data_IF_972191669049
#
_entry.id   IF_972191669049
#
_cell.length_a   1.000
_cell.length_b   1.000
_cell.length_c   1.000
_cell.angle_alpha   90.00
_cell.angle_beta   90.00
_cell.angle_gamma   90.00
#
_symmetry.space_group_name_H-M   'P 1'
#
loop_
_entity.id
_entity.type
_entity.pdbx_description
1 polymer ?
#
# COMPACT_ATOMS: atom_id res chain seq x y z
N UNK A 1 -34.83 -19.11 -21.69
CA UNK A 1 -33.51 -18.48 -21.97
C UNK A 1 -33.05 -17.14 -21.22
N UNK A 2 -32.49 -17.12 -20.26
CA UNK A 2 -32.31 -16.17 -19.21
C UNK A 2 -31.80 -14.50 -20.49
N UNK A 3 -32.49 -13.59 -20.66
CA UNK A 3 -31.81 -12.60 -20.87
C UNK A 3 -30.46 -11.85 -20.19
N UNK A 4 -29.42 -11.97 -20.87
CA UNK A 4 -28.43 -11.20 -20.52
C UNK A 4 -28.75 -9.77 -20.60
N UNK A 5 -29.17 -9.11 -19.14
CA UNK A 5 -29.52 -7.70 -19.64
C UNK A 5 -27.81 -7.01 -19.05
N UNK A 6 -27.13 -6.99 -20.44
CA UNK A 6 -25.82 -6.27 -20.31
C UNK A 6 -26.13 -4.43 -20.02
N UNK A 7 -25.87 -4.29 -18.33
CA UNK A 7 -25.90 -3.66 -17.73
C UNK A 7 -24.73 -2.32 -18.31
N UNK A 8 -25.05 -1.44 -19.44
CA UNK A 8 -24.16 -0.25 -19.49
C UNK A 8 -23.38 0.25 -18.08
N UNK A 9 -22.24 -0.29 -17.67
CA UNK A 9 -21.96 0.23 -16.61
C UNK A 9 -20.83 1.27 -16.85
N UNK A 10 -20.88 2.42 -16.89
CA UNK A 10 -19.69 3.35 -16.97
C UNK A 10 -19.76 3.72 -18.01
N UNK A 11 -19.31 4.52 -18.43
CA UNK A 11 -19.29 5.46 -19.91
C UNK A 11 -17.77 5.43 -20.26
N UNK A 12 -17.56 5.55 -21.66
CA UNK A 12 -16.52 5.04 -21.99
C UNK A 12 -15.18 6.22 -22.32
N UNK A 13 -15.22 7.09 -20.98
CA UNK A 13 -14.80 8.55 -21.60
C UNK A 13 -12.88 8.31 -22.10
N UNK A 14 -12.59 7.31 -21.36
CA UNK A 14 -11.24 6.95 -21.63
C UNK A 14 -10.63 5.82 -22.93
N UNK A 15 -11.72 5.65 -24.07
CA UNK A 15 -11.26 5.27 -24.78
C UNK A 15 -11.78 6.41 -25.75
N UNK A 16 -12.34 7.32 -25.62
CA UNK A 16 -12.58 8.50 -26.37
C UNK A 16 -11.59 9.29 -26.24
N UNK A 17 -10.77 9.46 -25.50
CA UNK A 17 -9.69 10.46 -25.21
C UNK A 17 -8.61 9.75 -25.96
N UNK A 18 -8.27 8.17 -26.38
CA UNK A 18 -7.37 7.57 -26.19
C UNK A 18 -7.52 7.49 -28.17
N UNK A 19 -8.67 7.10 -28.50
CA UNK A 19 -9.18 7.44 -29.95
C UNK A 19 -8.62 9.05 -30.88
N UNK A 20 -8.93 9.98 -29.75
CA UNK A 20 -8.14 10.83 -30.36
C UNK A 20 -7.24 11.37 -30.31
N UNK A 21 -6.12 11.10 -29.21
CA UNK A 21 -4.90 10.67 -29.47
C UNK A 21 -4.11 9.89 -30.28
N UNK A 22 -4.64 8.46 -30.80
CA UNK A 22 -4.16 7.62 -32.15
C UNK A 22 -5.01 8.95 -33.14
N UNK A 23 -6.11 8.77 -33.49
CA UNK A 23 -5.90 9.99 -34.72
C UNK A 23 -5.03 11.02 -34.76
N UNK A 24 -4.86 11.91 -33.52
CA UNK A 24 -3.50 12.96 -33.59
C UNK A 24 -2.48 12.32 -34.16
N UNK A 25 -1.80 11.61 -33.49
CA UNK A 25 -0.69 11.50 -33.60
C UNK A 25 -0.18 10.47 -34.94
N UNK A 26 -1.54 9.65 -35.34
CA UNK A 26 -1.74 9.32 -37.18
C UNK A 26 -1.29 10.31 -38.07
N UNK A 27 -1.67 11.79 -37.87
CA UNK A 27 -1.70 12.72 -38.79
C UNK A 27 -0.11 13.19 -38.85
N UNK A 28 1.04 12.74 -37.90
CA UNK A 28 1.91 13.20 -37.77
C UNK A 28 2.59 12.57 -38.72
N UNK A 29 4.26 13.18 -39.56
CA UNK A 29 4.51 12.61 -40.75
C UNK A 29 5.93 11.98 -40.17
N UNK A 30 6.51 10.71 -40.97
CA UNK A 30 7.64 10.11 -40.37
C UNK A 30 8.41 11.09 -40.94
N UNK A 31 9.86 10.89 -39.96
CA UNK A 31 11.14 11.12 -40.29
C UNK A 31 12.04 10.67 -41.03
N UNK A 32 12.64 11.09 -41.77
CA UNK A 32 14.20 9.92 -42.69
C UNK A 32 14.93 10.42 -41.42
N UNK A 33 16.09 8.94 -41.36
CA UNK A 33 17.28 8.87 -40.84
C UNK A 33 18.23 10.47 -40.60
N UNK A 34 18.42 11.14 -42.24
CA UNK A 34 19.28 12.08 -42.28
C UNK A 34 18.67 13.09 -41.50
N UNK A 35 17.38 13.09 -41.01
CA UNK A 35 16.37 14.36 -40.41
C UNK A 35 16.90 14.12 -38.75
N UNK A 36 16.74 12.37 -38.32
CA UNK A 36 16.78 12.50 -36.99
C UNK A 36 18.52 12.44 -37.46
N UNK A 37 19.55 12.74 -37.73
CA UNK A 37 20.77 13.18 -37.40
C UNK A 37 20.46 14.46 -37.37
N UNK A 38 20.30 15.33 -38.18
CA UNK A 38 20.13 16.92 -38.13
C UNK A 38 19.32 16.80 -36.88
N UNK A 39 18.31 16.60 -36.44
CA UNK A 39 17.61 16.58 -34.87
C UNK A 39 18.34 16.41 -33.74
N UNK A 40 19.25 15.79 -34.03
CA UNK A 40 20.05 15.22 -33.04
C UNK A 40 20.93 16.37 -32.57
N UNK A 41 22.22 16.66 -33.67
CA UNK A 41 22.85 17.26 -33.36
C UNK A 41 21.86 19.01 -32.92
N UNK A 42 20.62 19.35 -33.52
CA UNK A 42 20.39 20.50 -32.83
C UNK A 42 19.81 20.25 -31.59
N UNK A 43 19.21 19.22 -30.71
CA UNK A 43 19.23 19.04 -29.93
C UNK A 43 20.68 18.67 -28.54
N UNK A 44 21.70 18.65 -29.45
CA UNK A 44 23.10 18.83 -28.13
C UNK A 44 23.60 20.15 -28.23
N UNK A 45 23.16 21.16 -29.32
CA UNK A 45 23.70 22.67 -29.36
C UNK A 45 22.43 23.23 -28.32
N UNK A 46 21.48 22.80 -27.86
CA UNK A 46 20.99 23.32 -27.30
C UNK A 46 20.00 24.79 -27.37
N UNK A 47 19.37 25.07 -26.13
CA UNK A 47 18.76 26.42 -26.81
C UNK A 47 17.44 25.88 -27.54
N UNK A 48 16.20 27.13 -28.12
CA UNK A 48 14.75 27.47 -28.68
C UNK A 48 14.90 26.12 -29.80
N UNK A 49 15.92 25.99 -30.46
CA UNK A 49 15.98 25.19 -31.45
C UNK A 49 16.52 23.98 -31.31
N UNK A 50 16.96 23.79 -30.03
CA UNK A 50 17.16 22.19 -29.37
C UNK A 50 15.94 21.88 -28.92
N UNK A 51 14.82 22.44 -28.12
CA UNK A 51 13.45 22.46 -27.78
C UNK A 51 12.95 22.07 -28.96
N UNK A 52 12.61 22.54 -29.86
CA UNK A 52 12.16 22.61 -31.10
C UNK A 52 12.05 21.17 -31.86
N UNK A 53 13.25 20.43 -32.02
CA UNK A 53 14.07 19.88 -32.55
C UNK A 53 13.72 18.58 -31.77
N UNK A 54 13.75 18.34 -30.50
CA UNK A 54 13.06 17.43 -29.27
C UNK A 54 12.11 17.09 -29.90
N UNK A 55 11.01 18.42 -29.74
CA UNK A 55 9.69 17.77 -29.56
C UNK A 55 9.36 17.36 -30.80
N UNK A 56 9.89 17.70 -32.46
CA UNK A 56 9.50 17.38 -33.27
C UNK A 56 9.78 15.61 -33.49
N UNK A 57 11.15 15.49 -33.08
CA UNK A 57 11.79 13.86 -32.84
C UNK A 57 10.97 12.99 -32.35
N UNK A 58 10.24 13.83 -30.80
CA UNK A 58 9.39 13.11 -29.68
C UNK A 58 8.01 12.48 -31.05
N UNK A 59 7.89 14.13 -31.09
CA UNK A 59 6.06 13.55 -32.34
C UNK A 59 6.08 12.81 -32.77
N UNK A 60 6.87 12.36 -34.02
CA UNK A 60 7.47 11.37 -35.03
C UNK A 60 7.20 10.19 -34.68
N UNK A 61 7.95 9.94 -33.28
CA UNK A 61 8.39 8.70 -32.98
C UNK A 61 6.97 7.58 -31.80
N UNK A 62 6.07 9.00 -31.57
CA UNK A 62 4.76 8.48 -30.66
C UNK A 62 4.09 7.64 -31.08
N UNK A 63 4.15 7.15 -32.37
CA UNK A 63 3.14 5.84 -32.56
C UNK A 63 4.19 4.64 -32.69
N UNK A 64 5.43 4.74 -32.24
CA UNK A 64 6.38 3.76 -31.86
C UNK A 64 6.07 3.06 -30.68
N UNK A 65 6.05 4.51 -29.31
CA UNK A 65 5.42 4.39 -28.11
C UNK A 65 4.35 2.90 -27.85
N UNK A 66 3.05 3.55 -28.90
CA UNK A 66 2.48 2.72 -28.74
C UNK A 66 2.31 1.02 -29.02
N UNK A 67 2.85 1.09 -30.00
CA UNK A 67 3.36 -0.37 -30.65
C UNK A 67 3.92 -1.24 -29.54
N UNK A 68 4.96 -0.90 -29.26
CA UNK A 68 5.69 -0.77 -27.78
C UNK A 68 4.63 -1.19 -26.59
N UNK A 69 4.02 -0.32 -25.71
CA UNK A 69 3.09 -0.19 -24.99
C UNK A 69 2.25 -1.60 -25.16
N UNK A 70 1.26 -1.26 -25.97
CA UNK A 70 0.42 -2.99 -26.81
C UNK A 70 1.20 -4.23 -26.15
N UNK A 71 2.48 -4.41 -26.37
CA UNK A 71 2.69 -5.81 -25.31
C UNK A 71 2.57 -5.67 -24.28
N UNK A 72 2.25 -4.85 -23.67
CA UNK A 72 2.22 -4.68 -21.81
C UNK A 72 1.13 -4.41 -21.10
N UNK A 73 -0.11 -4.47 -22.20
CA UNK A 73 -1.52 -4.66 -21.97
C UNK A 73 -2.05 -5.11 -20.94
N UNK A 74 -3.31 -5.68 -19.84
CA UNK A 74 -4.03 -6.20 -18.68
C UNK A 74 -2.67 -6.44 -17.71
N UNK A 75 -1.61 -5.58 -17.68
CA UNK A 75 -0.91 -5.70 -16.25
C UNK A 75 -1.50 -5.01 -15.20
N UNK A 76 -2.46 -4.21 -14.82
CA UNK A 76 -2.63 -4.11 -13.58
C UNK A 76 -3.29 -2.66 -14.14
N UNK A 77 -2.06 -1.89 -15.10
CA UNK A 77 -2.53 -0.21 -14.95
C UNK A 77 -2.99 0.13 -16.79
N UNK A 78 -3.66 1.26 -16.93
CA UNK A 78 -4.58 1.61 -17.80
C UNK A 78 -3.89 1.58 -19.35
N UNK A 79 -3.95 1.18 -20.23
CA UNK A 79 -3.26 1.65 -21.42
C UNK A 79 -3.12 2.91 -21.90
N UNK A 80 -3.68 3.85 -21.64
CA UNK A 80 -3.16 5.07 -21.70
C UNK A 80 -2.49 6.08 -20.63
N UNK A 81 -2.11 5.07 -19.42
CA UNK A 81 -0.74 5.43 -18.56
C UNK A 81 0.50 4.97 -18.91
N UNK A 82 0.11 3.81 -19.66
CA UNK A 82 1.39 2.85 -20.43
C UNK A 82 1.85 3.55 -21.12
N UNK A 83 1.20 3.63 -22.36
CA UNK A 83 1.52 5.17 -23.24
C UNK A 83 2.21 6.25 -22.96
N UNK A 84 1.39 6.89 -21.79
CA UNK A 84 2.18 8.09 -21.16
C UNK A 84 3.07 8.17 -20.60
N UNK A 85 3.91 7.03 -19.91
CA UNK A 85 5.00 6.53 -19.37
C UNK A 85 5.76 6.21 -20.28
N UNK A 86 5.42 5.22 -21.58
CA UNK A 86 6.16 5.08 -22.78
C UNK A 86 7.16 6.33 -22.94
N UNK A 87 6.02 7.48 -22.99
CA UNK A 87 6.40 8.74 -23.92
C UNK A 87 7.14 9.06 -22.74
N UNK A 88 7.10 9.22 -21.60
CA UNK A 88 8.55 9.91 -20.83
C UNK A 88 10.20 9.50 -21.06
N UNK A 89 9.56 7.51 -20.97
CA UNK A 89 10.98 7.09 -21.66
C UNK A 89 11.37 7.03 -22.70
N UNK A 90 10.23 7.80 -24.29
CA UNK A 90 11.15 8.20 -25.42
C UNK A 90 11.91 9.64 -25.19
N UNK A 91 11.03 11.10 -24.22
CA UNK A 91 11.40 12.08 -24.41
C UNK A 91 13.12 11.72 -23.72
N UNK A 92 13.33 11.02 -22.08
CA UNK A 92 14.50 10.74 -21.78
C UNK A 92 15.45 10.28 -22.89
N UNK A 93 14.85 9.36 -23.89
CA UNK A 93 15.90 9.05 -25.21
C UNK A 93 16.45 10.20 -25.80
N UNK A 94 15.65 10.49 -26.24
CA UNK A 94 15.73 11.78 -26.92
C UNK A 94 16.99 12.87 -26.66
N UNK A 95 17.36 13.10 -25.32
CA UNK A 95 18.01 13.73 -24.37
C UNK A 95 19.25 12.96 -24.56
N UNK A 96 19.43 11.49 -24.80
CA UNK A 96 20.63 11.07 -24.33
C UNK A 96 20.78 10.13 -25.43
N UNK A 97 20.34 10.59 -26.34
CA UNK A 97 20.50 9.89 -28.31
C UNK A 97 22.07 10.59 -28.74
N UNK A 98 22.69 9.80 -28.98
CA UNK A 98 24.17 9.73 -29.47
C UNK A 98 24.28 9.14 -31.13
N UNK A 99 24.48 10.56 -32.11
CA UNK A 99 23.77 10.47 -33.38
C UNK A 99 25.59 9.76 -34.21
N UNK A 100 26.23 9.45 -33.18
CA UNK A 100 27.82 9.66 -33.70
C UNK A 100 28.08 8.08 -34.12
N UNK A 101 27.14 7.00 -33.26
CA UNK A 101 27.16 5.60 -33.39
C UNK A 101 26.71 4.98 -34.53
N UNK A 102 25.73 5.79 -35.05
CA UNK A 102 25.64 5.40 -36.33
C UNK A 102 24.14 4.31 -36.44
N UNK A 103 23.63 4.12 -35.18
CA UNK A 103 22.50 3.44 -35.07
C UNK A 103 20.98 4.05 -34.93
N UNK A 104 20.26 3.77 -35.83
CA UNK A 104 18.79 4.66 -35.70
C UNK A 104 18.11 4.76 -34.49
N UNK A 105 17.67 6.12 -34.08
CA UNK A 105 16.74 6.76 -33.06
C UNK A 105 16.24 6.04 -31.84
N UNK A 106 15.21 5.09 -32.61
CA UNK A 106 14.30 4.15 -32.23
C UNK A 106 14.68 2.58 -31.94
N UNK A 107 16.29 2.58 -32.13
CA UNK A 107 16.95 1.24 -31.46
C UNK A 107 17.29 1.55 -30.24
N UNK A 108 17.96 3.03 -29.94
CA UNK A 108 18.27 2.90 -28.70
C UNK A 108 16.85 3.46 -28.07
N UNK A 109 16.24 3.94 -28.80
CA UNK A 109 14.66 4.35 -27.62
C UNK A 109 13.53 3.68 -27.18
N UNK A 110 13.88 2.19 -27.84
CA UNK A 110 13.13 1.06 -27.10
C UNK A 110 13.70 0.66 -25.87
N UNK A 111 14.52 0.57 -25.24
CA UNK A 111 15.07 0.36 -23.78
C UNK A 111 14.73 1.52 -23.07
N UNK A 112 14.81 2.30 -23.23
CA UNK A 112 14.29 3.83 -22.42
C UNK A 112 12.63 3.51 -22.31
N UNK A 113 12.34 3.41 -23.03
CA UNK A 113 10.46 3.01 -23.02
C UNK A 113 10.36 2.10 -22.46
N UNK A 114 10.73 0.92 -22.76
CA UNK A 114 10.38 -0.68 -21.69
C UNK A 114 10.74 -0.03 -20.29
N UNK A 115 12.27 0.42 -19.84
CA UNK A 115 12.49 0.67 -18.86
C UNK A 115 11.14 1.33 -17.90
N UNK A 116 10.67 2.66 -18.54
CA UNK A 116 9.90 3.62 -18.02
C UNK A 116 8.34 2.93 -17.70
N UNK A 117 8.15 2.10 -18.93
CA UNK A 117 6.35 1.35 -18.46
C UNK A 117 6.83 0.17 -18.19
N UNK A 118 7.81 -0.67 -17.83
CA UNK A 118 8.07 -1.61 -16.87
C UNK A 118 8.27 -1.13 -15.40
N UNK A 119 8.44 0.08 -15.08
CA UNK A 119 8.97 0.60 -13.68
C UNK A 119 7.29 0.94 -13.35
N UNK A 120 7.05 1.91 -14.01
CA UNK A 120 5.10 2.32 -14.24
C UNK A 120 4.40 0.91 -13.49
N UNK A 121 4.30 0.21 -14.26
CA UNK A 121 3.93 -1.38 -13.92
C UNK A 121 4.24 -1.90 -12.38
N UNK A 122 5.51 -1.94 -12.22
CA UNK A 122 5.93 -2.52 -10.86
C UNK A 122 5.52 -1.36 -10.09
N UNK A 123 5.38 0.07 -9.87
CA UNK A 123 4.91 1.19 -9.08
C UNK A 123 3.38 1.21 -8.88
N UNK A 124 2.49 0.92 -9.81
CA UNK A 124 1.25 1.05 -10.19
C UNK A 124 0.45 -0.30 -10.16
N UNK A 125 1.13 -1.06 -10.52
CA UNK A 125 0.00 -2.30 -10.78
C UNK A 125 -0.81 -2.86 -9.60
N UNK A 126 0.39 -2.52 -8.19
CA UNK A 126 -0.80 -2.80 -7.11
C UNK A 126 -1.09 -2.24 -6.79
N UNK A 127 -2.70 -2.32 -6.00
CA UNK A 127 -3.12 -0.77 -4.98
C UNK A 127 -2.16 -0.90 -4.05
N UNK A 128 -1.61 -1.90 -3.22
CA UNK A 128 -0.14 -1.76 -2.36
C UNK A 128 0.96 -2.01 -3.48
N UNK A 129 1.99 -0.85 -2.86
CA UNK A 129 2.86 -0.61 -3.55
C UNK A 129 3.67 -1.31 -3.17
N UNK A 130 4.58 -2.41 -3.94
CA UNK A 130 5.78 -3.59 -3.45
C UNK A 130 6.90 -3.15 -3.69
N UNK A 131 8.09 -3.19 -3.18
CA UNK A 131 9.20 -3.37 -3.90
C UNK A 131 9.56 -3.62 -4.90
N UNK A 132 10.58 -2.82 -5.99
CA UNK A 132 10.63 -3.54 -7.14
C UNK A 132 11.68 -5.01 -6.99
N UNK A 133 12.57 -5.10 -6.18
CA UNK A 133 13.11 -6.60 -5.60
C UNK A 133 12.26 -7.24 -5.18
N UNK A 134 10.78 -7.50 -4.53
CA UNK A 134 10.17 -8.10 -4.52
C UNK A 134 9.03 -8.57 -5.56
N UNK A 135 9.05 -8.00 -6.57
CA UNK A 135 8.14 -7.88 -7.81
C UNK A 135 8.70 -8.73 -8.49
N UNK A 136 10.21 -8.57 -9.01
CA UNK A 136 11.43 -9.09 -9.72
C UNK A 136 11.37 -11.23 -9.22
N UNK A 137 11.49 -11.18 -7.54
CA UNK A 137 11.36 -12.84 -7.38
C UNK A 137 10.17 -13.03 -7.72
N UNK A 138 8.80 -12.36 -7.81
CA UNK A 138 7.89 -12.87 -8.00
C UNK A 138 8.13 -13.28 -9.37
N UNK A 139 7.90 -12.04 -10.27
CA UNK A 139 7.82 -12.53 -11.88
C UNK A 139 8.89 -13.89 -12.05
N UNK A 140 10.36 -14.00 -11.09
CA UNK A 140 11.48 -15.23 -11.57
C UNK A 140 10.48 -16.57 -11.19
N UNK A 141 9.62 -16.19 -10.18
CA UNK A 141 8.50 -17.45 -9.72
C UNK A 141 7.99 -18.00 -10.67
N UNK A 142 7.01 -16.84 -10.96
CA UNK A 142 5.83 -17.00 -12.05
C UNK A 142 6.19 -17.74 -13.18
N UNK A 143 7.38 -17.38 -14.11
CA UNK A 143 8.21 -18.08 -14.94
C UNK A 143 9.08 -19.39 -14.72
N UNK A 144 9.42 -19.65 -13.73
CA UNK A 144 9.73 -21.20 -13.46
C UNK A 144 8.77 -21.72 -12.92
N UNK A 145 7.58 -21.27 -12.03
CA UNK A 145 6.42 -22.13 -12.30
C UNK A 145 5.59 -22.45 -13.54
N UNK A 146 5.27 -21.81 -14.62
CA UNK A 146 5.03 -21.94 -15.88
C UNK A 146 6.04 -22.99 -16.56
N UNK A 147 7.17 -22.67 -16.65
CA UNK A 147 8.37 -23.63 -17.48
C UNK A 147 8.27 -25.18 -16.70
N UNK A 148 8.08 -24.90 -15.15
CA UNK A 148 8.11 -26.23 -14.49
C UNK A 148 6.54 -27.40 -14.96
N UNK A 149 5.26 -26.64 -14.91
CA UNK A 149 3.96 -27.07 -15.12
C UNK A 149 3.68 -27.42 -16.91
N UNK A 150 5.01 -26.74 -17.41
CA UNK A 150 4.82 -27.60 -18.59
C UNK A 150 5.73 -28.75 -19.38
N UNK A 151 6.26 -28.70 -18.22
CA UNK A 151 7.48 -30.56 -17.99
C UNK A 151 6.67 -30.98 -17.57
N UNK A 152 6.31 -31.21 -16.17
CA UNK A 152 5.81 -32.20 -15.04
C UNK A 152 4.38 -31.91 -15.48
N UNK A 153 3.57 -30.94 -15.68
CA UNK A 153 2.50 -31.36 -15.67
C UNK A 153 1.61 -31.20 -14.42
N UNK A 154 2.57 -30.70 -13.04
CA UNK A 154 1.78 -30.19 -11.89
C UNK A 154 2.64 -29.32 -11.54
N UNK A 155 1.85 -28.56 -10.15
CA UNK A 155 2.08 -27.73 -9.73
C UNK A 155 3.84 -27.61 -8.73
N UNK A 156 4.97 -27.06 -8.80
CA UNK A 156 6.07 -27.27 -8.10
C UNK A 156 6.18 -27.13 -6.55
N UNK A 157 6.63 -27.70 -6.11
CA UNK A 157 7.12 -27.54 -4.56
C UNK A 157 7.65 -26.00 -4.35
N UNK A 158 8.06 -25.51 -3.06
CA UNK A 158 8.94 -24.59 -2.84
C UNK A 158 10.59 -24.69 -2.83
N UNK A 159 10.44 -25.85 -2.29
CA UNK A 159 11.67 -26.74 -2.31
C UNK A 159 12.26 -26.81 -3.97
N UNK A 160 11.69 -27.67 -4.66
CA UNK A 160 11.75 -27.19 -6.28
C UNK A 160 11.90 -26.07 -6.97
N UNK A 161 11.36 -24.82 -6.55
CA UNK A 161 11.11 -23.53 -6.93
C UNK A 161 12.94 -22.96 -6.39
N UNK A 162 13.35 -23.22 -5.31
CA UNK A 162 14.48 -22.88 -4.73
C UNK A 162 15.83 -23.26 -5.38
N UNK A 163 15.51 -24.93 -5.90
CA UNK A 163 16.46 -25.35 -6.89
C UNK A 163 16.41 -24.85 -8.20
N UNK A 164 15.51 -24.44 -8.59
CA UNK A 164 15.79 -23.75 -10.12
C UNK A 164 15.93 -22.42 -9.93
N UNK A 165 15.36 -21.38 -8.70
CA UNK A 165 15.84 -20.00 -8.83
C UNK A 165 16.93 -20.06 -8.38
N UNK A 166 17.29 -20.71 -7.40
CA UNK A 166 18.64 -20.64 -6.55
C UNK A 166 18.30 -19.36 -5.58
N UNK A 167 17.19 -19.57 -4.76
CA UNK A 167 16.93 -18.73 -4.00
C UNK A 167 16.51 -19.32 -2.72
N UNK A 168 17.03 -18.82 -1.59
CA UNK A 168 16.44 -19.31 -0.09
C UNK A 168 14.57 -19.28 0.01
N UNK A 169 14.20 -20.87 0.19
CA UNK A 169 13.09 -21.04 0.52
C UNK A 169 12.17 -20.19 1.40
N UNK A 170 12.45 -19.35 2.43
CA UNK A 170 11.60 -18.46 3.04
C UNK A 170 11.23 -16.95 2.25
N UNK A 171 12.53 -16.85 1.45
CA UNK A 171 12.03 -15.35 0.43
C UNK A 171 11.11 -16.31 -0.59
N UNK A 172 10.92 -17.53 -1.17
CA UNK A 172 9.94 -17.73 -2.01
C UNK A 172 8.62 -17.55 -0.97
N UNK A 173 8.94 -18.79 0.16
CA UNK A 173 7.34 -18.65 0.80
C UNK A 173 6.82 -17.17 1.18
N UNK A 174 8.14 -16.42 1.33
CA UNK A 174 7.47 -15.23 1.72
C UNK A 174 6.95 -14.33 0.67
N UNK A 175 7.28 -14.55 -0.59
CA UNK A 175 6.25 -14.00 -1.81
C UNK A 175 5.40 -14.48 -2.14
N UNK A 176 5.67 -15.76 -2.14
CA UNK A 176 3.75 -16.28 -2.55
C UNK A 176 2.97 -16.00 -1.30
N UNK A 177 3.03 -15.87 -0.23
CA UNK A 177 1.97 -15.24 0.55
C UNK A 177 1.89 -13.64 0.42
N UNK A 178 2.61 -12.92 0.33
CA UNK A 178 2.82 -11.63 -0.39
C UNK A 178 1.59 -11.37 -2.03
N UNK A 179 1.30 -12.85 -2.37
CA UNK A 179 0.54 -12.34 -3.94
C UNK A 179 -1.01 -12.41 -3.60
N UNK A 180 -1.20 -11.83 -1.98
CA UNK A 180 -2.59 -12.08 -1.50
C UNK A 180 -3.30 -10.76 -2.48
N UNK A 181 -4.43 -11.75 -3.57
CA UNK A 181 -4.67 -10.57 -4.40
C UNK A 181 -5.96 -9.45 -3.49
N UNK A 182 -6.08 -8.54 -3.28
CA UNK A 182 -6.89 -7.64 -2.67
C UNK A 182 -8.13 -7.82 -3.51
N UNK A 183 -9.63 -8.08 -2.78
CA UNK A 183 -10.51 -8.10 -3.30
C UNK A 183 -11.62 -6.82 -2.94
N UNK A 184 -12.44 -6.79 -3.18
CA UNK A 184 -13.71 -5.07 -3.53
C UNK A 184 -14.66 -5.49 -2.06
N UNK A 185 -14.55 -4.77 -1.29
CA UNK A 185 -15.44 -4.63 -0.11
C UNK A 185 -16.60 -4.55 -0.83
N UNK A 186 -17.06 -4.11 -1.19
CA UNK A 186 -18.61 -3.86 -2.68
C UNK A 186 -18.64 -5.18 -3.43
N UNK A 187 -17.64 -6.12 -3.73
CA UNK A 187 -18.42 -7.36 -4.57
C UNK A 187 -19.27 -7.93 -3.94
N UNK A 188 -20.24 -8.41 -4.53
CA UNK A 188 -21.39 -9.09 -3.85
C UNK A 188 -20.71 -10.38 -3.77
N UNK A 189 -21.48 -11.36 -2.63
CA UNK A 189 -20.71 -12.54 -2.62
C UNK A 189 -21.07 -13.63 -2.90
N UNK A 190 -22.62 -13.35 -3.15
CA UNK A 190 -23.40 -14.56 -4.16
C UNK A 190 -24.02 -13.56 -5.40
N UNK A 191 -23.88 -14.50 -6.79
CA UNK A 191 -24.77 -13.64 -8.00
C UNK A 191 -26.54 -13.87 -7.39
N UNK A 192 -26.75 -12.45 -7.57
CA UNK A 192 -28.09 -11.97 -6.97
C UNK A 192 -28.93 -11.71 -5.88
N UNK A 193 -27.75 -12.07 -4.82
CA UNK A 193 -28.25 -11.25 -3.23
C UNK A 193 -27.28 -10.21 -3.61
N UNK A 194 -28.31 -8.78 -2.79
CA UNK A 194 -27.58 -7.68 -2.79
C UNK A 194 -26.85 -7.28 -1.67
N UNK A 195 -26.34 -8.61 -1.08
CA UNK A 195 -25.35 -8.78 0.52
C UNK A 195 -23.62 -8.15 -0.39
N UNK A 196 -23.28 -7.58 -0.26
CA UNK A 196 -21.57 -7.24 -0.21
C UNK A 196 -20.69 -8.03 1.03
N UNK A 197 -19.71 -8.16 0.56
CA UNK A 197 -18.50 -8.41 1.57
C UNK A 197 -18.39 -6.91 2.88
N UNK A 198 -19.01 -6.31 2.39
CA UNK A 198 -18.73 -4.90 3.55
C UNK A 198 -20.05 -5.25 4.40
N UNK A 199 -21.37 -5.47 4.12
CA UNK A 199 -22.29 -6.12 4.92
C UNK A 199 -21.81 -7.49 6.04
N UNK A 200 -21.02 -7.99 5.33
CA UNK A 200 -20.54 -9.53 6.80
C UNK A 200 -19.48 -8.79 7.65
N UNK A 201 -18.82 -7.69 6.99
CA UNK A 201 -18.04 -7.20 8.52
C UNK A 201 -18.31 -6.89 9.22
N UNK A 202 -18.21 -7.58 10.04
CA UNK A 202 -18.36 -6.96 12.25
C UNK A 202 -17.89 -6.23 11.89
N UNK A 203 -18.46 -4.75 12.14
CA UNK A 203 -17.56 -3.86 13.20
C UNK A 203 -17.07 -4.08 14.64
N UNK A 204 -16.09 -3.60 14.32
CA UNK A 204 -15.62 -4.27 16.19
C UNK A 204 -16.06 -3.16 17.14
N UNK A 205 -16.49 -1.74 16.64
CA UNK A 205 -17.03 -0.70 17.47
C UNK A 205 -17.91 -1.24 18.27
N UNK A 206 -19.27 -2.11 17.49
CA UNK A 206 -20.17 -2.32 17.98
C UNK A 206 -20.44 -2.96 19.66
N UNK A 207 -19.20 -3.88 19.86
CA UNK A 207 -18.86 -4.40 21.51
C UNK A 207 -18.81 -3.39 22.23
N UNK A 208 -18.25 -1.91 21.77
CA UNK A 208 -17.94 -0.59 22.54
C UNK A 208 -18.54 0.11 23.48
N UNK A 209 -20.62 -0.21 23.35
CA UNK A 209 -21.10 0.54 24.31
C UNK A 209 -21.25 -0.34 25.06
N UNK A 210 -21.41 -1.51 25.22
CA UNK A 210 -21.49 -2.21 26.62
C UNK A 210 -20.27 -2.57 27.41
N UNK A 211 -19.04 -2.39 26.94
CA UNK A 211 -17.33 -2.22 27.49
C UNK A 211 -17.69 -1.19 27.98
N UNK A 212 -18.36 0.47 26.92
CA UNK A 212 -18.02 1.69 27.77
C UNK A 212 -18.93 2.08 29.15
N UNK A 213 -20.22 1.50 29.07
CA UNK A 213 -21.09 1.25 29.95
C UNK A 213 -20.32 0.27 31.61
N UNK A 214 -19.93 -0.46 30.99
CA UNK A 214 -19.23 -1.10 32.16
C UNK A 214 -18.01 -0.89 32.47
N UNK A 215 -17.47 -0.42 31.85
CA UNK A 215 -16.26 0.73 32.27
C UNK A 215 -16.41 2.04 33.05
N UNK A 216 -17.29 2.79 32.71
CA UNK A 216 -17.95 3.77 33.45
C UNK A 216 -18.51 3.34 34.63
N UNK A 217 -19.45 1.68 34.91
CA UNK A 217 -19.75 1.61 36.19
C UNK A 217 -18.71 1.10 36.88
N UNK A 218 -17.27 0.27 35.98
CA UNK A 218 -16.67 -0.08 37.23
C UNK A 218 -15.52 1.13 37.65
N UNK A 219 -15.59 2.26 37.04
CA UNK A 219 -15.14 3.44 37.26
C UNK A 219 -15.66 4.13 38.60
N UNK A 220 -16.71 3.97 38.58
CA UNK A 220 -18.05 4.78 39.46
C UNK A 220 -17.74 3.78 40.90
N UNK A 221 -17.89 2.49 40.52
CA UNK A 221 -17.81 1.51 41.90
C UNK A 221 -16.50 1.50 42.72
N UNK A 222 -15.64 1.90 41.85
CA UNK A 222 -14.24 1.94 42.58
C UNK A 222 -14.02 2.90 42.90
N UNK A 223 -14.34 4.60 42.54
CA UNK A 223 -14.69 6.16 43.23
C UNK A 223 -15.01 5.54 44.48
N UNK A 224 -16.29 5.00 44.55
CA UNK A 224 -17.24 4.89 45.26
C UNK A 224 -16.44 4.45 46.79
N UNK A 225 -15.76 3.00 46.28
CA UNK A 225 -15.03 2.41 47.30
C UNK A 225 -13.66 3.27 47.86
N UNK A 226 -13.20 3.32 46.95
CA UNK A 226 -12.29 4.55 47.51
C UNK A 226 -12.36 5.09 48.72
N UNK A 227 -13.50 6.41 48.15
CA UNK A 227 -14.35 7.40 48.96
C UNK A 227 -14.90 6.89 50.22
N UNK A 228 -15.05 5.35 50.32
CA UNK A 228 -15.79 4.99 51.58
C UNK A 228 -14.68 4.41 52.47
N UNK A 229 -13.72 4.08 51.78
CA UNK A 229 -12.29 2.94 52.93
C UNK A 229 -11.59 3.56 53.25
N UNK A 230 -10.72 4.51 52.33
CA UNK A 230 -9.57 5.46 52.49
C UNK A 230 -9.85 6.71 53.21
N UNK A 231 -8.72 7.27 53.47
CA UNK A 231 -8.85 8.97 53.94
C UNK A 231 -8.27 9.26 52.95
N UNK A 232 -8.74 10.66 52.99
CA UNK A 232 -8.56 11.67 51.74
C UNK A 232 -6.84 11.90 51.19
N UNK A 233 -5.77 11.45 52.33
CA UNK A 233 -4.21 11.39 52.05
C UNK A 233 -4.15 10.20 51.51
N UNK A 234 -4.57 9.00 51.46
CA UNK A 234 -4.28 7.37 51.24
C UNK A 234 -4.97 7.95 49.57
N UNK A 235 -6.27 7.98 49.40
CA UNK A 235 -7.08 8.14 47.95
C UNK A 235 -6.03 8.90 47.13
N UNK A 236 -5.87 10.21 47.44
CA UNK A 236 -4.93 10.62 46.80
C UNK A 236 -3.91 9.92 46.07
N UNK A 237 -2.58 9.52 46.96
CA UNK A 237 -1.57 8.94 46.96
C UNK A 237 -1.92 7.66 46.02
N UNK A 238 -3.10 6.96 46.20
CA UNK A 238 -3.53 5.57 45.80
C UNK A 238 -3.68 6.27 44.10
N UNK A 239 -4.80 7.14 43.87
CA UNK A 239 -5.10 7.37 42.48
C UNK A 239 -4.24 7.97 41.81
N UNK A 240 -3.14 9.05 42.21
CA UNK A 240 -1.78 9.32 41.36
C UNK A 240 -1.00 8.53 40.93
N UNK A 241 -1.02 7.10 41.70
CA UNK A 241 0.31 6.12 41.71
C UNK A 241 -0.22 4.91 40.74
N UNK A 242 -1.61 4.84 40.12
CA UNK A 242 -2.38 4.46 39.93
C UNK A 242 -2.87 5.00 38.20
N UNK A 243 -2.69 5.96 37.92
CA UNK A 243 -3.43 6.92 37.02
C UNK A 243 -4.54 7.29 37.46
N UNK A 244 -5.17 6.85 38.12
CA UNK A 244 -7.15 6.63 38.25
C UNK A 244 -7.86 7.85 37.77
N UNK A 245 -8.07 8.32 36.40
CA UNK A 245 -8.47 9.64 36.21
C UNK A 245 -7.11 10.72 35.81
N UNK A 246 -5.98 10.28 36.04
CA UNK A 246 -4.75 10.96 36.18
C UNK A 246 -3.73 10.64 36.01
N UNK A 247 -2.41 10.76 34.97
CA UNK A 247 -1.23 10.92 34.55
C UNK A 247 -0.81 10.03 35.68
N UNK A 248 -0.31 8.52 35.17
CA UNK A 248 0.50 7.79 36.40
C UNK A 248 1.81 8.34 36.78
N UNK A 249 1.88 8.27 38.34
CA UNK A 249 2.95 9.68 38.92
C UNK A 249 3.96 8.83 39.79
N UNK A 250 5.32 8.71 39.55
CA UNK A 250 6.18 8.10 40.41
C UNK A 250 6.03 7.91 41.65
N UNK A 251 6.47 7.12 42.69
CA UNK A 251 6.29 7.14 44.07
C UNK A 251 6.86 8.52 44.60
N UNK A 252 8.24 8.84 43.80
CA UNK A 252 9.05 10.16 44.15
C UNK A 252 8.55 11.34 43.99
N UNK A 253 7.94 11.66 42.73
CA UNK A 253 7.17 13.18 42.19
C UNK A 253 5.78 13.04 43.77
N UNK A 254 5.20 11.61 44.11
CA UNK A 254 3.80 12.06 44.88
C UNK A 254 4.89 12.39 46.36
N UNK A 255 6.09 12.00 46.74
CA UNK A 255 6.72 12.36 47.92
C UNK A 255 6.66 13.44 48.02
N UNK A 256 7.30 14.22 46.77
CA UNK A 256 7.65 15.58 46.97
C UNK A 256 6.73 16.60 46.72
N UNK A 257 5.52 16.42 46.43
CA UNK A 257 4.83 17.16 46.18
C UNK A 257 3.42 16.65 47.56
N UNK A 258 3.68 15.76 48.07
CA UNK A 258 3.40 15.59 49.50
C UNK A 258 4.13 16.30 51.35
N UNK A 259 5.42 16.36 50.95
CA UNK A 259 6.61 16.47 51.55
C UNK A 259 6.93 14.88 52.66
N UNK A 260 6.90 13.96 52.13
CA UNK A 260 7.43 12.87 52.24
C UNK A 260 7.99 12.48 51.81
N UNK A 261 8.76 11.22 52.55
CA UNK A 261 9.66 10.08 51.83
C UNK A 261 9.19 9.37 50.96
N UNK A 262 9.76 8.78 49.74
CA UNK A 262 9.35 8.07 48.62
C UNK A 262 9.21 6.36 49.24
N UNK A 263 9.65 6.03 50.27
CA UNK A 263 9.37 4.94 51.35
C UNK A 263 7.98 4.87 52.58
N UNK A 264 7.76 6.27 52.75
CA UNK A 264 6.62 6.08 53.43
C UNK A 264 5.24 6.52 52.43
N UNK A 265 5.58 7.15 51.58
CA UNK A 265 4.30 7.23 50.39
C UNK A 265 4.32 5.33 50.03
N UNK A 266 5.14 4.58 50.33
CA UNK A 266 5.18 3.54 49.60
C UNK A 266 4.56 2.19 50.85
N UNK A 267 4.66 2.83 51.96
CA UNK A 267 3.92 2.28 53.09
C UNK A 267 2.66 2.64 53.17
N UNK A 268 2.30 4.22 52.56
CA UNK A 268 0.64 4.47 52.57
C UNK A 268 -0.07 4.07 51.91
N UNK A 269 0.95 4.18 50.45
CA UNK A 269 -0.03 2.87 49.22
C UNK A 269 -0.41 1.13 49.75
N UNK A 270 0.52 0.76 50.61
CA UNK A 270 0.38 -0.70 50.57
C UNK A 270 -0.56 -1.07 52.06
N UNK A 271 -0.53 -0.28 52.81
CA UNK A 271 -1.70 -0.11 53.64
C UNK A 271 -3.12 0.58 53.23
N UNK A 272 -3.37 1.13 52.06
CA UNK A 272 -4.46 1.38 51.44
C UNK A 272 -4.71 0.49 51.10
N UNK A 273 -3.86 -0.25 49.99
CA UNK A 273 -4.41 -1.72 49.39
C UNK A 273 -5.16 -2.71 50.09
N UNK A 274 -4.27 -2.67 51.76
CA UNK A 274 -4.81 -3.88 52.11
C UNK A 274 -6.08 -3.32 53.36
N UNK A 275 -6.18 -2.35 52.98
CA UNK A 275 -7.54 -1.95 54.00
C UNK A 275 -8.62 -2.13 52.93
N UNK A 276 -8.22 -1.83 51.56
CA UNK A 276 -9.04 -2.62 50.58
C UNK A 276 -9.48 -3.90 50.92
N UNK A 277 -8.87 -4.62 50.77
CA UNK A 277 -8.79 -5.76 50.64
C UNK A 277 -9.32 -6.82 51.70
N UNK A 278 -9.49 -6.02 53.07
CA UNK A 278 -9.70 -6.82 54.33
C UNK A 278 -11.32 -5.89 54.48
N UNK A 279 -11.97 -4.54 53.61
CA UNK A 279 -12.87 -4.15 53.74
C UNK A 279 -14.23 -5.18 52.79
N UNK A 280 -15.29 -5.31 53.29
CA UNK A 280 -16.65 -6.20 52.56
C UNK A 280 -16.87 -5.75 51.85
N UNK A 281 -16.63 -4.17 51.31
CA UNK A 281 -16.86 -3.39 49.99
C UNK A 281 -16.00 -3.69 49.08
N UNK A 282 -15.64 -4.54 48.69
CA UNK A 282 -14.24 -4.51 48.03
C UNK A 282 -15.01 -5.50 46.92
N UNK A 283 -16.08 -6.48 47.57
CA UNK A 283 -17.01 -7.74 47.05
C UNK A 283 -17.84 -7.20 45.80
N UNK A 284 -17.70 -5.47 45.96
CA UNK A 284 -18.77 -5.36 44.89
C UNK A 284 -17.62 -5.19 43.37
N UNK A 285 -16.00 -5.05 43.45
CA UNK A 285 -15.36 -5.01 42.53
C UNK A 285 -14.89 -6.11 41.71
N UNK A 286 -15.32 -7.16 42.11
CA UNK A 286 -15.15 -8.78 42.43
C UNK A 286 -16.36 -8.73 40.89
N UNK A 287 -17.49 -7.86 40.99
CA UNK A 287 -17.88 -8.66 39.49
C UNK A 287 -17.36 -7.67 38.33
N UNK A 288 -16.99 -7.10 38.37
CA UNK A 288 -15.41 -6.39 37.27
C UNK A 288 -14.49 -7.09 37.38
N UNK A 289 -14.25 -8.16 37.16
CA UNK A 289 -13.25 -9.10 37.05
C UNK A 289 -14.14 -9.79 35.97
N UNK A 290 -13.02 -9.70 34.80
CA UNK A 290 -13.29 -10.74 33.55
C UNK A 290 -12.67 -11.58 33.50
#
# INVERSE_FOLDING_TARGET
>A
MRQFKINKSITPRSEESLDKYLTEISRIPMISTDEEVALAQAIHGGGKKGADAKDKLVKANLRFVVSVAKQYQNQGVPFIDLVSEGNIGLITAAEKFDETRGFKFISYAIWWIRQSILQSIADYSNIVRRPQSQIAISNKIKNATNIFLQKYQRNPSAEELCDIISIEIEKIEKAIQTEAHVSSIDAPITEGEGSTMADMLSSSAEYATDRKVNYDSMCSDLMQVLCSVLNDREMTIVIQSFGIGCQERTLDDIGYDMGLSRERVRQIRERGIDKMRKSSKSSVLLRHLC
#
